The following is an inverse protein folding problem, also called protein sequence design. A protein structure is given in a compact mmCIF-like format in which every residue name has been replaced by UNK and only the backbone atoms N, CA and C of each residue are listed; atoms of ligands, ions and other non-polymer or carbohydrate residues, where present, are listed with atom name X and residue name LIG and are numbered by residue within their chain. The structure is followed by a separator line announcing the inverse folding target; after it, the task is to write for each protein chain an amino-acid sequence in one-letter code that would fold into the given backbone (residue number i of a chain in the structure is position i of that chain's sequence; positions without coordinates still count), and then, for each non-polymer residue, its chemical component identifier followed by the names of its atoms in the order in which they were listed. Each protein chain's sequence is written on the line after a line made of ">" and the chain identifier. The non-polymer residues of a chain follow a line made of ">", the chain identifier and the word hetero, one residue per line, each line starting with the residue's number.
data_IF_208753398380
#
_entry.id   IF_208753398380
#
_cell.length_a   1.000
_cell.length_b   1.000
_cell.length_c   1.000
_cell.angle_alpha   90.00
_cell.angle_beta   90.00
_cell.angle_gamma   90.00
#
_symmetry.space_group_name_H-M   'P 1'
#
loop_
_entity.id
_entity.type
_entity.pdbx_description
1 polymer ?
#
# COMPACT_ATOMS: atom_id res chain seq x y z
N UNK A 1 -22.86 -15.70 -29.71
CA UNK A 1 -21.71 -16.47 -30.15
C UNK A 1 -21.10 -17.26 -28.82
N UNK A 2 -20.72 -18.34 -29.31
CA UNK A 2 -20.31 -19.75 -28.29
C UNK A 2 -18.90 -19.52 -27.50
N UNK A 3 -19.34 -19.31 -26.06
CA UNK A 3 -18.04 -19.09 -25.49
C UNK A 3 -17.35 -20.54 -25.48
N UNK A 4 -16.36 -20.56 -25.85
CA UNK A 4 -15.32 -21.31 -26.13
C UNK A 4 -14.14 -21.53 -25.57
N UNK A 5 -13.76 -22.62 -24.44
CA UNK A 5 -12.53 -22.21 -23.39
C UNK A 5 -12.07 -21.41 -23.67
N UNK A 6 -11.20 -21.26 -24.58
CA UNK A 6 -10.42 -20.53 -25.54
C UNK A 6 -10.59 -18.41 -25.11
N UNK A 7 -11.76 -18.90 -25.45
CA UNK A 7 -12.63 -17.17 -25.70
C UNK A 7 -12.41 -16.69 -23.55
N UNK A 8 -13.22 -17.81 -23.24
CA UNK A 8 -12.79 -17.55 -21.18
C UNK A 8 -11.44 -17.26 -21.02
N UNK A 9 -10.15 -17.93 -21.41
CA UNK A 9 -8.94 -17.66 -21.02
C UNK A 9 -8.70 -16.41 -21.33
N UNK A 10 -8.69 -15.96 -22.68
CA UNK A 10 -8.54 -14.76 -23.27
C UNK A 10 -9.18 -13.28 -22.53
N UNK A 11 -10.61 -13.87 -22.38
CA UNK A 11 -11.63 -12.71 -21.46
C UNK A 11 -11.17 -12.55 -19.84
N UNK A 12 -10.46 -13.81 -19.31
CA UNK A 12 -10.22 -13.12 -18.04
C UNK A 12 -8.26 -13.11 -17.99
N UNK A 13 -7.46 -13.02 -19.24
CA UNK A 13 -6.52 -12.19 -19.41
C UNK A 13 -6.64 -10.83 -19.45
N UNK A 14 -7.49 -10.72 -20.20
CA UNK A 14 -7.99 -8.89 -20.61
C UNK A 14 -8.51 -8.48 -19.84
N UNK A 15 -9.01 -9.04 -18.65
CA UNK A 15 -9.95 -8.50 -17.24
C UNK A 15 -8.48 -8.17 -16.12
N UNK A 16 -7.95 -9.17 -16.40
CA UNK A 16 -6.96 -9.30 -15.74
C UNK A 16 -5.90 -7.76 -16.38
N UNK A 17 -5.25 -7.85 -17.14
CA UNK A 17 -4.53 -6.92 -17.56
C UNK A 17 -5.32 -5.31 -17.79
N UNK A 18 -6.19 -5.29 -18.56
CA UNK A 18 -7.28 -4.29 -18.65
C UNK A 18 -8.14 -3.79 -17.73
N UNK A 19 -8.94 -4.82 -16.83
CA UNK A 19 -9.40 -4.45 -16.15
C UNK A 19 -9.01 -3.59 -15.08
N UNK A 20 -8.36 -2.91 -14.53
CA UNK A 20 -7.48 -1.80 -13.80
C UNK A 20 -8.34 -0.75 -15.20
N UNK A 21 -8.04 -1.07 -16.49
CA UNK A 21 -8.46 0.41 -17.02
C UNK A 21 -10.09 0.53 -17.20
N UNK A 22 -10.61 -0.54 -16.81
CA UNK A 22 -12.09 -0.08 -16.76
C UNK A 22 -12.86 -0.21 -15.37
N UNK A 23 -12.07 -0.04 -14.49
CA UNK A 23 -12.59 0.23 -12.71
C UNK A 23 -12.79 1.79 -12.77
N UNK A 24 -13.45 2.05 -12.28
CA UNK A 24 -14.10 3.58 -12.18
C UNK A 24 -13.38 4.34 -11.57
N UNK A 25 -13.19 5.78 -12.06
CA UNK A 25 -12.18 6.65 -11.61
C UNK A 25 -11.82 7.71 -10.77
N UNK A 26 -12.95 7.16 -10.08
CA UNK A 26 -12.97 7.14 -8.27
C UNK A 26 -12.19 6.33 -7.31
N UNK A 27 -12.38 5.04 -7.96
CA UNK A 27 -11.62 4.02 -7.17
C UNK A 27 -9.87 4.39 -7.62
N UNK A 28 -9.63 4.28 -9.27
CA UNK A 28 -8.43 4.55 -9.12
C UNK A 28 -7.92 5.81 -8.42
N UNK A 29 -8.65 6.61 -8.13
CA UNK A 29 -7.83 7.97 -7.44
C UNK A 29 -7.73 8.03 -5.93
N UNK A 30 -8.93 7.19 -5.16
CA UNK A 30 -8.59 6.66 -3.99
C UNK A 30 -7.51 5.76 -3.54
N UNK A 31 -7.03 5.13 -4.64
CA UNK A 31 -6.03 4.04 -4.72
C UNK A 31 -4.58 4.73 -4.43
N UNK A 32 -4.46 5.38 -5.66
CA UNK A 32 -3.17 6.67 -5.54
C UNK A 32 -3.44 7.39 -4.39
N UNK A 33 -4.61 8.05 -4.30
CA UNK A 33 -4.44 9.20 -3.07
C UNK A 33 -4.04 7.84 -1.70
N UNK A 34 -4.35 6.45 -1.98
CA UNK A 34 -4.20 6.41 -0.58
C UNK A 34 -2.34 5.95 -0.48
N UNK A 35 -1.94 5.40 -1.38
CA UNK A 35 -1.10 5.00 -1.70
C UNK A 35 0.45 6.55 -0.73
N UNK A 36 0.10 7.74 -1.54
CA UNK A 36 0.92 8.91 -1.65
C UNK A 36 0.73 9.54 -0.06
N UNK A 37 -0.47 9.53 0.46
CA UNK A 37 -0.99 9.66 1.74
C UNK A 37 -0.20 9.38 2.78
N UNK A 38 0.02 7.55 2.49
CA UNK A 38 0.78 6.74 3.12
C UNK A 38 2.54 7.02 3.06
N UNK A 39 2.63 7.26 1.98
CA UNK A 39 3.99 8.35 1.49
C UNK A 39 4.35 9.22 2.07
N UNK A 40 3.81 9.92 2.49
CA UNK A 40 3.88 11.60 3.02
C UNK A 40 4.18 11.94 4.41
N UNK A 41 3.48 11.07 5.11
CA UNK A 41 2.66 10.82 6.18
C UNK A 41 4.31 10.17 6.99
N UNK A 42 4.50 9.23 6.26
CA UNK A 42 5.46 8.30 7.00
C UNK A 42 6.93 9.17 6.72
N UNK A 43 7.30 9.73 5.22
CA UNK A 43 8.33 10.58 4.94
C UNK A 43 8.53 11.47 6.12
N UNK A 44 7.37 12.73 6.44
CA UNK A 44 7.53 13.05 7.39
C UNK A 44 7.64 12.69 8.86
N UNK A 45 6.50 11.72 9.05
CA UNK A 45 7.36 11.04 10.42
C UNK A 45 9.12 10.59 10.69
N UNK A 46 9.67 9.80 9.67
CA UNK A 46 10.69 9.54 9.43
C UNK A 46 11.57 10.82 9.56
N UNK A 47 11.80 11.38 9.00
CA UNK A 47 12.39 12.92 9.13
C UNK A 47 12.18 13.36 10.45
N UNK A 48 11.12 13.59 11.15
CA UNK A 48 10.73 14.41 12.28
C UNK A 48 11.45 13.31 13.43
N UNK A 49 11.38 11.55 13.48
CA UNK A 49 11.89 10.98 14.53
C UNK A 49 13.53 10.20 14.13
N UNK A 50 14.09 11.23 13.11
CA UNK A 50 15.18 10.90 12.67
C UNK A 50 16.21 12.42 13.66
N UNK A 51 15.44 13.56 13.17
CA UNK A 51 15.99 15.13 13.51
C UNK A 51 15.97 14.92 15.42
N UNK A 52 15.21 14.05 16.26
CA UNK A 52 14.95 14.27 17.40
C UNK A 52 15.62 12.65 18.22
N UNK A 53 15.92 11.84 17.62
CA UNK A 53 16.35 10.08 17.96
C UNK A 53 17.60 9.88 17.49
N UNK A 54 18.32 10.32 18.82
CA UNK A 54 19.54 9.65 19.20
C UNK A 54 20.62 8.09 18.85
N UNK A 55 19.10 7.54 18.59
CA UNK A 55 19.75 6.07 18.05
C UNK A 55 18.38 5.83 16.82
N UNK A 56 18.31 6.49 15.94
CA UNK A 56 18.00 5.98 14.92
C UNK A 56 18.20 4.64 14.10
N UNK A 57 19.28 3.86 14.09
CA UNK A 57 19.33 2.53 13.92
C UNK A 57 17.94 1.40 14.29
N UNK A 58 17.45 1.70 15.77
CA UNK A 58 17.33 0.83 16.10
C UNK A 58 15.28 1.06 15.84
N UNK A 59 14.92 2.68 15.82
CA UNK A 59 13.76 2.92 15.66
C UNK A 59 13.00 2.87 14.70
N UNK A 60 13.83 2.64 13.28
CA UNK A 60 13.00 2.49 12.48
C UNK A 60 12.50 1.06 12.11
N UNK A 61 13.19 -0.39 12.24
CA UNK A 61 12.59 -1.40 12.24
C UNK A 61 11.62 -1.85 13.27
N UNK A 62 11.47 -0.73 14.42
CA UNK A 62 10.50 -0.87 15.35
C UNK A 62 9.18 -0.45 14.99
N UNK A 63 9.08 0.99 14.30
CA UNK A 63 7.80 1.31 13.30
C UNK A 63 7.62 0.33 12.75
N UNK A 64 8.38 -0.14 11.85
CA UNK A 64 7.90 -1.08 10.60
C UNK A 64 7.20 -2.14 11.20
N UNK A 65 7.41 -2.34 12.15
CA UNK A 65 7.10 -3.76 12.94
C UNK A 65 5.41 -3.17 13.74
N UNK A 66 5.43 -2.32 14.21
CA UNK A 66 3.81 -1.59 14.77
C UNK A 66 3.21 -1.51 13.72
N UNK A 67 3.50 -1.15 12.18
CA UNK A 67 2.74 -0.84 11.42
C UNK A 67 2.40 -2.22 10.50
N UNK A 68 3.44 -3.13 10.35
CA UNK A 68 2.97 -4.45 9.93
C UNK A 68 2.26 -5.05 11.05
N UNK A 69 2.27 -5.17 12.21
CA UNK A 69 1.47 -5.40 13.29
C UNK A 69 -0.11 -5.15 12.90
N UNK A 70 -0.07 -3.33 13.00
CA UNK A 70 -1.58 -3.17 12.33
C UNK A 70 -2.28 -3.78 11.06
N UNK A 71 -1.20 -3.74 10.61
CA UNK A 71 -2.06 -4.20 8.77
C UNK A 71 -2.39 -5.59 8.66
N UNK A 72 -1.37 -6.57 9.60
CA UNK A 72 -1.36 -7.58 9.33
C UNK A 72 -3.11 -8.30 10.64
N UNK A 73 -3.87 -7.63 11.21
CA UNK A 73 -4.91 -7.71 12.11
C UNK A 73 -5.99 -7.15 11.09
N UNK A 74 -5.79 -8.21 9.91
CA UNK A 74 -6.92 -7.69 8.95
C UNK A 74 -8.58 -8.67 8.95
N UNK A 75 -9.15 -7.38 9.21
CA UNK A 75 -10.64 -8.16 9.43
C UNK A 75 -11.19 -8.64 7.97
N UNK A 76 -12.13 -9.87 8.50
CA UNK A 76 -12.44 -11.30 7.59
C UNK A 76 -13.30 -10.29 6.32
N UNK A 77 -13.39 -11.02 4.87
CA UNK A 77 -13.39 -10.27 3.84
C UNK A 77 -14.81 -9.68 3.83
N UNK A 78 -15.74 -10.46 4.64
CA UNK A 78 -17.22 -10.44 4.47
C UNK A 78 -17.77 -8.67 5.60
N UNK A 79 -16.65 -8.15 6.27
CA UNK A 79 -16.97 -7.18 6.76
C UNK A 79 -17.23 -5.26 6.03
N UNK A 80 -17.95 -4.80 6.63
CA UNK A 80 -17.89 -3.25 5.62
C UNK A 80 -16.82 -2.47 5.95
N UNK A 81 -16.08 -3.31 6.83
CA UNK A 81 -14.54 -2.62 7.02
C UNK A 81 -13.15 -3.13 6.34
N UNK A 82 -13.56 -4.02 5.47
CA UNK A 82 -12.38 -4.45 4.41
C UNK A 82 -12.54 -3.69 3.37
N UNK A 83 -13.03 -2.70 3.23
CA UNK A 83 -12.84 -1.85 2.34
C UNK A 83 -11.74 -0.23 2.65
N UNK A 84 -12.19 -0.33 3.91
CA UNK A 84 -11.25 0.28 4.52
C UNK A 84 -9.95 -0.42 4.68
N UNK A 85 -10.05 -1.57 5.08
CA UNK A 85 -8.50 -1.98 5.19
C UNK A 85 -7.89 -2.10 3.98
N UNK A 86 -8.04 -2.38 2.85
CA UNK A 86 -7.92 -1.95 1.38
C UNK A 86 -7.39 -0.73 1.13
N UNK A 87 -7.52 0.59 1.60
CA UNK A 87 -6.97 1.92 1.98
C UNK A 87 -5.92 1.79 2.31
N UNK A 88 -6.18 1.46 3.44
CA UNK A 88 -4.76 0.89 4.55
C UNK A 88 -3.68 0.30 4.01
N UNK A 89 -4.04 -0.93 3.64
CA UNK A 89 -3.09 -1.55 2.74
C UNK A 89 -1.72 -1.15 1.62
N UNK A 90 -3.13 -0.18 1.26
CA UNK A 90 -2.47 0.76 -0.24
C UNK A 90 -1.40 2.25 0.61
N UNK A 91 -2.07 2.28 1.77
CA UNK A 91 -0.97 3.19 2.58
C UNK A 91 0.15 2.83 2.84
N UNK A 92 0.08 1.52 3.66
CA UNK A 92 1.56 0.92 3.78
C UNK A 92 2.47 0.51 2.75
N UNK A 93 2.05 0.47 1.36
CA UNK A 93 2.65 0.00 0.35
C UNK A 93 3.59 1.47 -0.17
N UNK A 94 2.59 2.77 0.45
CA UNK A 94 3.66 4.07 0.07
C UNK A 94 4.47 4.51 1.91
N UNK A 95 4.14 3.92 2.88
CA UNK A 95 4.81 4.12 4.06
C UNK A 95 6.22 3.27 3.99
N UNK A 96 5.76 2.08 3.47
CA UNK A 96 7.60 0.73 3.00
C UNK A 96 8.59 1.89 1.89
N UNK A 97 7.71 2.08 0.80
CA UNK A 97 8.76 2.97 -0.32
C UNK A 97 9.26 4.29 0.61
N UNK A 98 8.61 5.12 1.40
CA UNK A 98 9.29 6.28 2.20
C UNK A 98 10.40 5.94 3.33
N UNK A 99 10.34 4.44 3.91
CA UNK A 99 10.95 4.18 5.15
C UNK A 99 12.41 3.34 4.35
N UNK A 100 12.09 2.93 2.90
CA UNK A 100 13.18 2.46 2.46
C UNK A 100 14.10 3.34 2.10
N UNK A 101 13.46 4.45 1.16
CA UNK A 101 13.93 5.84 0.72
C UNK A 101 15.02 6.44 1.58
N UNK A 102 14.34 6.72 2.81
CA UNK A 102 14.93 7.36 3.85
C UNK A 102 16.15 6.42 4.96
N UNK A 103 15.88 5.12 4.40
CA UNK A 103 17.11 4.43 5.06
C UNK A 103 18.34 4.44 3.69
N UNK A 104 18.04 4.62 2.70
CA UNK A 104 19.08 4.59 1.53
C UNK A 104 19.46 6.04 1.90
N UNK A 105 19.16 7.14 2.18
CA UNK A 105 19.93 8.48 2.48
C UNK A 105 20.53 8.34 3.71
N UNK A 106 20.45 8.03 4.83
CA UNK A 106 21.26 7.54 6.03
C UNK A 106 22.53 6.92 5.45
N UNK A 107 22.31 5.88 4.26
CA UNK A 107 23.61 4.91 4.40
C UNK A 107 24.56 5.66 3.40
N UNK A 108 24.46 6.62 2.61
CA UNK A 108 25.20 7.00 1.80
C UNK A 108 25.91 8.62 2.58
#
# INVERSE_FOLDING_TARGET
>A
MQKTKFSKINDQFNNLLFGFLSSSWKSKSINVISVLTGYFLFANFATKFISEGKNELIMVPIIILIIELIIRIRPPAGSSFFNLWSIIDKARIGATYAVILEAFKLGS
#
